data_IF_197348490638
#
_entry.id   IF_197348490638
#
_cell.length_a   1.000
_cell.length_b   1.000
_cell.length_c   1.000
_cell.angle_alpha   90.00
_cell.angle_beta   90.00
_cell.angle_gamma   90.00
#
_symmetry.space_group_name_H-M   'P 1'
#
loop_
_entity.id
_entity.type
_entity.pdbx_description
1 polymer ?
#
# COMPACT_ATOMS: atom_id res chain seq x y z
N UNK A 1 19.69 -19.96 -9.65
CA UNK A 1 19.00 -18.96 -10.07
C UNK A 1 19.37 -17.45 -9.21
N UNK A 2 20.13 -16.71 -10.17
CA UNK A 2 20.29 -15.49 -9.20
C UNK A 2 19.28 -14.17 -8.43
N UNK A 3 19.10 -14.27 -7.23
CA UNK A 3 17.82 -14.10 -6.71
C UNK A 3 18.06 -12.57 -7.15
N UNK A 4 16.87 -12.06 -8.41
CA UNK A 4 16.99 -10.60 -8.45
C UNK A 4 15.38 -10.07 -7.55
N UNK A 5 16.20 -8.84 -7.23
CA UNK A 5 15.39 -7.78 -6.18
C UNK A 5 14.08 -7.94 -6.23
N UNK A 6 12.98 -7.78 -5.99
CA UNK A 6 11.66 -7.69 -6.14
C UNK A 6 11.35 -6.35 -6.11
N UNK A 7 10.92 -5.56 -7.24
CA UNK A 7 10.64 -4.11 -7.31
C UNK A 7 8.97 -4.28 -7.78
N UNK A 8 7.94 -3.42 -7.06
CA UNK A 8 6.80 -3.17 -7.35
C UNK A 8 6.43 -1.76 -7.59
N UNK A 9 5.29 -0.84 -8.14
CA UNK A 9 4.88 0.20 -8.17
C UNK A 9 3.93 0.05 -7.53
N UNK A 10 2.86 1.30 -6.75
CA UNK A 10 1.97 0.63 -6.32
C UNK A 10 1.47 2.24 -5.70
N UNK A 11 0.10 2.45 -5.89
CA UNK A 11 -0.91 3.42 -5.50
C UNK A 11 -1.91 3.26 -3.99
N UNK A 12 -1.98 4.19 -3.17
CA UNK A 12 -2.40 4.09 -2.06
C UNK A 12 -3.72 4.16 -2.40
N UNK A 13 -4.91 3.35 -1.57
CA UNK A 13 -6.78 3.55 -1.47
C UNK A 13 -6.86 4.37 -0.12
N UNK A 14 -8.31 4.56 -0.25
CA UNK A 14 -9.13 5.50 0.69
C UNK A 14 -9.60 3.85 1.67
N UNK A 15 -9.19 2.63 1.25
CA UNK A 15 -9.51 1.50 2.41
C UNK A 15 -8.44 1.40 3.30
N UNK A 16 -9.39 1.47 4.46
CA UNK A 16 -7.86 1.22 5.75
C UNK A 16 -8.66 -0.41 6.41
N UNK A 17 -7.86 -1.26 6.60
CA UNK A 17 -8.70 -2.74 7.60
C UNK A 17 -7.49 -2.30 8.75
N UNK A 18 -7.81 -3.31 9.82
CA UNK A 18 -7.27 -3.77 11.27
C UNK A 18 -6.17 -5.13 10.64
N UNK A 19 -4.63 -5.02 10.75
CA UNK A 19 -3.70 -6.05 10.88
C UNK A 19 -3.07 -6.17 12.37
N UNK A 20 -3.93 -7.24 12.86
CA UNK A 20 -3.34 -7.55 14.57
C UNK A 20 -3.50 -6.32 15.05
N UNK A 21 -4.75 -5.62 15.49
CA UNK A 21 -4.84 -4.73 15.81
C UNK A 21 -4.49 -3.13 15.82
N UNK A 22 -3.71 -3.03 14.17
CA UNK A 22 -2.82 -1.97 14.19
C UNK A 22 -3.68 -1.82 12.80
N UNK A 23 -4.19 -0.69 12.73
CA UNK A 23 -4.51 0.48 10.64
C UNK A 23 -3.51 0.22 10.24
N UNK A 24 -4.22 -0.63 9.15
CA UNK A 24 -3.43 -0.52 7.68
C UNK A 24 -4.11 -0.20 6.52
N UNK A 25 -3.70 0.57 5.84
CA UNK A 25 -4.12 0.52 4.58
C UNK A 25 -3.94 0.24 3.22
N UNK A 26 -4.63 -0.32 2.60
CA UNK A 26 -4.37 -1.25 1.57
C UNK A 26 -3.96 -0.75 0.06
N UNK A 27 -3.10 -0.66 -0.45
CA UNK A 27 -2.48 -0.51 -1.90
C UNK A 27 -1.77 -1.33 -2.78
N UNK A 28 -2.22 -0.70 -3.97
CA UNK A 28 -2.48 -1.70 -4.69
C UNK A 28 -1.68 -1.26 -5.88
N UNK A 29 -1.11 -2.54 -6.81
CA UNK A 29 -0.02 -2.12 -7.80
C UNK A 29 0.34 -3.47 -8.43
N UNK A 30 1.56 -3.87 -8.90
CA UNK A 30 1.90 -4.93 -9.77
C UNK A 30 3.47 -4.42 -9.41
N UNK A 31 4.03 -6.23 -9.74
CA UNK A 31 5.35 -6.56 -9.74
C UNK A 31 6.07 -6.18 -10.95
N UNK A 32 7.45 -5.76 -11.42
CA UNK A 32 8.10 -5.57 -12.71
C UNK A 32 7.53 -6.56 -13.64
N UNK A 33 7.27 -7.62 -13.46
CA UNK A 33 6.54 -8.91 -14.44
C UNK A 33 5.04 -8.54 -14.59
N UNK A 34 4.37 -7.80 -14.01
CA UNK A 34 3.03 -7.59 -14.07
C UNK A 34 1.66 -8.27 -13.21
N UNK A 35 2.94 -8.92 -12.20
CA UNK A 35 1.95 -9.84 -11.06
C UNK A 35 1.39 -8.83 -9.87
N UNK A 36 0.21 -8.76 -10.19
CA UNK A 36 -0.87 -7.90 -9.09
C UNK A 36 -0.26 -8.26 -7.81
N UNK A 37 -0.46 -7.15 -7.05
CA UNK A 37 -0.11 -7.01 -5.57
C UNK A 37 -0.78 -5.97 -4.70
N UNK A 38 -1.56 -6.60 -3.60
CA UNK A 38 -2.07 -5.85 -3.01
C UNK A 38 -0.79 -5.78 -1.20
N UNK A 39 -0.77 -4.68 -1.04
CA UNK A 39 0.07 -4.31 -0.19
C UNK A 39 -0.67 -3.55 1.02
N UNK A 40 -0.37 -3.97 2.74
CA UNK A 40 -1.06 -3.81 3.94
C UNK A 40 0.04 -2.62 5.15
N UNK A 41 -0.46 -1.68 4.11
CA UNK A 41 0.69 -0.56 4.71
C UNK A 41 0.11 -0.32 5.75
N UNK A 42 1.08 -0.13 7.00
CA UNK A 42 0.64 0.36 8.68
C UNK A 42 1.25 1.86 8.44
N UNK A 43 2.65 1.92 8.35
CA UNK A 43 3.58 3.33 8.00
C UNK A 43 4.17 3.28 6.88
N UNK A 44 4.39 4.68 5.94
CA UNK A 44 4.99 5.06 5.38
C UNK A 44 5.88 6.23 5.82
N UNK A 45 7.07 6.52 5.12
CA UNK A 45 7.93 8.16 5.57
C UNK A 45 8.51 8.47 4.68
N UNK A 46 8.10 9.58 3.69
CA UNK A 46 9.93 9.92 3.36
C UNK A 46 10.93 9.63 3.66
N UNK A 47 12.68 9.25 3.48
CA UNK A 47 13.42 8.93 3.72
C UNK A 47 14.29 10.23 4.07
N UNK A 48 13.75 11.86 3.70
CA UNK A 48 14.64 12.57 4.30
C UNK A 48 13.36 14.10 4.64
N UNK A 49 13.41 15.00 5.11
CA UNK A 49 12.37 16.27 5.29
C UNK A 49 12.12 17.01 4.55
N UNK A 50 12.71 17.04 2.96
CA UNK A 50 13.08 17.23 1.86
C UNK A 50 11.54 17.39 1.15
N UNK A 51 10.99 17.80 0.87
CA UNK A 51 9.59 17.63 0.15
C UNK A 51 8.47 16.93 0.67
N UNK A 52 8.79 17.28 2.59
CA UNK A 52 7.44 16.74 2.99
C UNK A 52 6.25 17.00 3.01
N UNK A 53 5.81 18.68 2.73
CA UNK A 53 4.39 18.90 2.11
C UNK A 53 3.93 18.42 1.25
N UNK A 54 4.57 18.08 -0.04
CA UNK A 54 4.39 17.22 -1.35
C UNK A 54 4.15 15.82 -0.73
N UNK A 55 4.96 15.48 -0.13
CA UNK A 55 4.39 13.51 0.68
C UNK A 55 3.06 13.78 1.32
N UNK A 56 3.09 14.91 2.31
CA UNK A 56 1.75 14.72 2.95
C UNK A 56 0.70 14.89 1.72
N UNK A 57 0.47 15.75 1.08
CA UNK A 57 -0.63 16.18 -0.12
C UNK A 57 -0.49 14.59 -0.75
N UNK A 58 0.17 14.22 -1.63
CA UNK A 58 0.08 13.07 -2.57
C UNK A 58 -0.26 11.74 -1.55
N UNK A 59 -0.37 11.68 -0.22
CA UNK A 59 -0.20 10.84 0.97
C UNK A 59 -1.92 10.98 0.78
N UNK A 60 -2.20 12.28 0.69
CA UNK A 60 -4.12 12.16 1.14
C UNK A 60 -4.71 11.86 -0.28
N UNK A 61 -3.93 12.33 -1.89
CA UNK A 61 -4.77 11.82 -3.01
C UNK A 61 -4.96 10.21 -3.19
N UNK A 62 -5.91 9.57 -2.58
CA UNK A 62 -6.41 8.68 -2.54
C UNK A 62 -7.24 7.54 -4.05
N UNK A 63 -7.42 6.64 -4.52
CA UNK A 63 -8.00 6.09 -4.99
C UNK A 63 -9.45 5.19 -4.52
N UNK A 64 -10.29 5.28 -5.09
CA UNK A 64 -11.42 4.08 -4.94
C UNK A 64 -10.38 2.77 -4.39
N UNK A 65 -10.53 1.75 -3.81
CA UNK A 65 -9.93 0.12 -4.17
C UNK A 65 -11.05 -0.52 -5.00
N UNK A 66 -10.46 -1.07 -5.60
CA UNK A 66 -10.65 -2.43 -6.20
C UNK A 66 -11.71 -3.54 -5.54
N UNK A 67 -12.54 -4.40 -6.52
CA UNK A 67 -13.40 -5.37 -5.78
C UNK A 67 -12.04 -5.99 -5.01
N UNK A 68 -11.13 -6.48 -5.44
CA UNK A 68 -9.88 -7.41 -5.24
C UNK A 68 -10.24 -6.75 -3.20
N UNK A 69 -9.26 -5.41 -3.22
CA UNK A 69 -9.12 -4.86 -1.92
C UNK A 69 -10.32 -5.14 -0.89
N UNK A 70 -11.74 -4.82 -1.57
CA UNK A 70 -12.51 -4.56 -0.74
C UNK A 70 -12.79 -5.97 -0.45
N UNK A 71 -12.68 -7.03 -0.79
CA UNK A 71 -13.23 -8.32 0.07
C UNK A 71 -12.50 -8.85 1.24
N UNK A 72 -11.44 -7.80 1.24
CA UNK A 72 -10.50 -8.38 2.89
C UNK A 72 -11.24 -7.96 3.98
N UNK A 73 -11.64 -8.67 5.11
CA UNK A 73 -12.45 -7.81 6.43
C UNK A 73 -11.96 -6.94 6.67
N UNK A 74 -12.45 -5.90 8.00
CA UNK A 74 -11.81 -5.37 8.40
C UNK A 74 -10.75 -5.63 9.93
N UNK A 75 -10.92 -6.76 10.16
CA UNK A 75 -10.05 -7.51 11.24
C UNK A 75 -9.35 -8.88 10.02
N UNK A 76 -7.58 -8.55 10.05
CA UNK A 76 -7.05 -9.97 9.40
C UNK A 76 -6.27 -10.57 10.53
N UNK A 77 -6.37 -11.57 10.86
CA UNK A 77 -4.71 -12.44 11.43
C UNK A 77 -4.27 -13.36 10.46
N UNK A 78 -3.27 -13.45 11.16
CA UNK A 78 -2.41 -14.63 10.17
C UNK A 78 -2.17 -15.84 10.61
#
# INVERSE_FOLDING_TARGET
MLGGKMKIEIENTDKVVELNGVPARIWEGKTASGIPVHCFVTRISPQSHEGIEDFERELQETKAPSTGALSYPLRMIL
#
